data_IF_858659964410
#
_entry.id   IF_858659964410
#
_cell.length_a   1.000
_cell.length_b   1.000
_cell.length_c   1.000
_cell.angle_alpha   90.00
_cell.angle_beta   90.00
_cell.angle_gamma   90.00
#
_symmetry.space_group_name_H-M   'P 1'
#
loop_
_entity.id
_entity.type
_entity.pdbx_description
1 polymer ?
#
# COMPACT_ATOMS: atom_id res chain seq x y z
N UNK A 1 -13.32 18.75 -43.05
CA UNK A 1 -12.67 17.75 -41.98
C UNK A 1 -12.45 18.56 -40.72
N UNK A 2 -13.38 18.68 -39.63
CA UNK A 2 -13.20 19.56 -38.38
C UNK A 2 -12.28 19.27 -37.50
N UNK A 3 -11.28 20.13 -37.50
CA UNK A 3 -10.95 19.23 -36.03
C UNK A 3 -11.70 19.54 -35.03
N UNK A 4 -11.89 18.08 -34.62
CA UNK A 4 -12.20 17.61 -32.96
C UNK A 4 -10.94 18.43 -32.20
N UNK A 5 -11.55 19.99 -31.52
CA UNK A 5 -11.03 20.73 -30.75
C UNK A 5 -11.22 19.71 -29.06
N UNK A 6 -10.31 19.25 -28.64
CA UNK A 6 -10.44 18.04 -27.40
C UNK A 6 -11.01 19.32 -26.45
N UNK A 7 -11.87 19.11 -26.76
CA UNK A 7 -12.88 19.45 -24.98
C UNK A 7 -13.02 18.57 -23.41
N UNK A 8 -11.42 18.61 -23.13
CA UNK A 8 -11.32 17.90 -22.01
C UNK A 8 -10.05 18.47 -21.60
N UNK A 9 -9.60 18.47 -20.28
CA UNK A 9 -8.22 18.28 -19.26
C UNK A 9 -7.96 17.66 -19.82
N UNK A 10 -6.42 17.19 -20.03
CA UNK A 10 -5.37 16.28 -20.55
C UNK A 10 -6.18 15.27 -19.15
N UNK A 11 -5.37 14.07 -19.37
CA UNK A 11 -5.21 12.77 -18.86
C UNK A 11 -4.50 12.65 -17.87
N UNK A 12 -4.83 12.08 -16.55
CA UNK A 12 -4.03 12.14 -15.36
C UNK A 12 -2.76 11.61 -15.84
N UNK A 13 -2.00 12.28 -15.32
CA UNK A 13 -0.69 12.04 -15.77
C UNK A 13 -0.37 10.33 -14.62
N UNK A 14 -1.35 9.59 -13.96
CA UNK A 14 -0.79 8.82 -12.75
C UNK A 14 -2.25 8.50 -12.11
N UNK A 15 -2.66 7.39 -12.04
CA UNK A 15 -3.93 6.99 -11.18
C UNK A 15 -3.27 5.70 -10.28
N UNK A 16 -3.35 6.03 -9.17
CA UNK A 16 -3.02 4.84 -8.01
C UNK A 16 -4.71 3.89 -7.35
N UNK A 17 -4.69 3.03 -7.65
CA UNK A 17 -5.80 2.22 -6.74
C UNK A 17 -5.26 1.30 -5.46
N UNK A 18 -6.41 1.73 -4.90
CA UNK A 18 -5.72 1.84 -3.75
C UNK A 18 -6.80 1.26 -2.06
N UNK A 19 -7.27 0.08 -3.09
CA UNK A 19 -8.89 -0.50 -2.31
C UNK A 19 -8.16 -2.01 -1.93
N UNK A 20 -9.27 -2.47 -0.85
CA UNK A 20 -8.98 -3.91 -0.71
C UNK A 20 -9.23 -3.54 1.04
N UNK A 21 -9.31 -2.34 2.06
CA UNK A 21 -8.65 -2.14 3.24
C UNK A 21 -10.18 -2.70 3.51
N UNK A 22 -11.49 -2.13 2.96
CA UNK A 22 -12.86 -2.29 3.52
C UNK A 22 -13.20 -3.44 3.21
N UNK A 23 -12.76 -4.14 1.60
CA UNK A 23 -13.44 -4.86 1.47
C UNK A 23 -12.61 -6.55 1.68
N UNK A 24 -11.67 -6.41 2.82
CA UNK A 24 -11.46 -7.75 3.37
C UNK A 24 -11.80 -7.85 4.50
N UNK A 25 -12.63 -6.75 5.25
CA UNK A 25 -12.75 -6.94 6.25
C UNK A 25 -14.09 -7.86 6.90
N UNK A 26 -14.19 -8.92 7.76
CA UNK A 26 -15.10 -10.04 7.74
C UNK A 26 -16.54 -8.95 8.22
N UNK A 27 -17.34 -9.78 7.27
CA UNK A 27 -19.04 -9.95 7.64
C UNK A 27 -19.17 -10.98 8.20
N UNK A 28 -20.07 -11.79 8.37
CA UNK A 28 -20.87 -13.15 8.80
C UNK A 28 -20.15 -14.12 8.34
N UNK A 29 -20.43 -13.83 6.59
CA UNK A 29 -20.37 -14.75 5.40
C UNK A 29 -18.42 -15.11 4.67
N UNK A 30 -17.58 -13.82 5.37
CA UNK A 30 -16.53 -14.16 4.97
C UNK A 30 -16.20 -12.94 4.58
N UNK A 31 -15.01 -12.41 4.03
CA UNK A 31 -15.31 -10.69 3.78
C UNK A 31 -16.01 -10.14 2.81
N UNK A 32 -16.15 -8.67 3.65
CA UNK A 32 -17.48 -7.97 3.13
C UNK A 32 -17.39 -8.15 1.18
N UNK A 33 -16.05 -7.91 0.75
CA UNK A 33 -16.24 -8.18 -0.97
C UNK A 33 -15.65 -9.60 -0.73
N UNK A 34 -16.39 -10.68 -1.58
CA UNK A 34 -15.82 -12.19 -1.79
C UNK A 34 -14.65 -12.03 -2.80
N UNK A 35 -13.58 -12.54 -2.48
CA UNK A 35 -12.42 -12.31 -3.22
C UNK A 35 -12.21 -12.19 -4.54
N UNK A 36 -12.75 -13.42 -5.17
CA UNK A 36 -13.34 -13.29 -6.74
C UNK A 36 -13.92 -12.11 -7.03
N UNK A 37 -15.14 -11.19 -6.50
CA UNK A 37 -15.61 -9.99 -7.34
C UNK A 37 -14.53 -9.18 -7.15
N UNK A 38 -13.84 -9.12 -5.86
CA UNK A 38 -12.79 -7.86 -5.40
C UNK A 38 -11.58 -7.93 -6.71
N UNK A 39 -11.57 -9.36 -7.05
CA UNK A 39 -10.14 -9.38 -8.24
C UNK A 39 -11.19 -9.26 -9.24
N UNK A 40 -12.63 -9.26 -9.69
CA UNK A 40 -12.82 -9.17 -11.45
C UNK A 40 -13.02 -7.45 -10.92
N UNK A 41 -13.46 -7.21 -9.98
CA UNK A 41 -13.37 -5.43 -10.04
C UNK A 41 -12.06 -4.80 -10.07
N UNK A 42 -10.74 -5.28 -9.87
CA UNK A 42 -9.63 -4.86 -10.03
C UNK A 42 -9.05 -5.06 -11.44
N UNK A 43 -9.26 -6.19 -11.86
CA UNK A 43 -8.93 -6.09 -13.11
C UNK A 43 -9.96 -5.02 -14.02
N UNK A 44 -11.29 -5.33 -13.93
CA UNK A 44 -12.30 -4.46 -14.72
C UNK A 44 -11.48 -2.86 -14.88
N UNK A 45 -11.16 -2.13 -13.57
CA UNK A 45 -10.38 -0.61 -13.20
C UNK A 45 -9.02 -0.67 -13.89
N UNK A 46 -8.30 -1.89 -13.70
CA UNK A 46 -7.37 -1.63 -14.63
C UNK A 46 -7.73 -1.87 -16.20
N UNK A 47 -8.00 -2.69 -16.82
CA UNK A 47 -8.81 -3.22 -18.65
C UNK A 47 -9.26 -1.72 -18.93
N UNK A 48 -10.48 -0.96 -17.84
CA UNK A 48 -10.98 0.27 -18.39
C UNK A 48 -10.25 0.97 -18.53
N UNK A 49 -9.27 1.71 -17.72
CA UNK A 49 -8.33 2.66 -17.61
C UNK A 49 -7.18 2.13 -18.89
N UNK A 50 -6.86 1.14 -18.78
CA UNK A 50 -5.46 0.80 -20.25
C UNK A 50 -5.72 0.83 -21.79
N UNK A 51 -7.53 0.12 -21.67
CA UNK A 51 -7.99 0.26 -22.82
C UNK A 51 -8.91 2.08 -23.46
N UNK A 52 -8.95 2.85 -22.59
CA UNK A 52 -9.42 3.74 -23.02
C UNK A 52 -8.81 4.73 -23.44
N UNK A 53 -8.78 5.55 -24.57
CA UNK A 53 -8.01 6.23 -25.67
C UNK A 53 -7.74 7.62 -25.10
N UNK A 54 -8.26 7.83 -24.21
CA UNK A 54 -8.91 8.99 -23.02
C UNK A 54 -7.51 8.68 -22.22
N UNK A 55 -7.27 7.69 -21.75
CA UNK A 55 -6.18 7.67 -20.66
C UNK A 55 -4.69 6.77 -21.13
N UNK A 56 -4.58 7.01 -22.54
CA UNK A 56 -3.83 6.44 -23.36
C UNK A 56 -2.08 6.54 -22.69
N UNK A 57 -1.94 7.50 -22.02
CA UNK A 57 -0.77 7.82 -21.70
C UNK A 57 -0.26 7.68 -19.79
N UNK A 58 -1.58 7.44 -19.63
CA UNK A 58 -2.11 7.51 -18.03
C UNK A 58 -1.25 6.42 -17.39
N UNK A 59 -0.55 6.25 -16.53
CA UNK A 59 -0.08 5.22 -15.61
C UNK A 59 -0.90 4.72 -14.74
N UNK A 60 -0.86 3.50 -14.34
CA UNK A 60 -1.36 2.67 -13.36
C UNK A 60 -0.43 2.24 -12.14
N UNK A 61 -0.99 2.90 -10.90
CA UNK A 61 -0.31 2.12 -9.49
C UNK A 61 -0.97 0.98 -8.85
N UNK A 62 -1.04 -0.07 -8.37
CA UNK A 62 -2.12 -0.82 -7.68
C UNK A 62 -0.87 -0.54 -6.46
N UNK A 63 -1.75 -0.28 -5.51
CA UNK A 63 -1.20 -0.61 -3.86
C UNK A 63 -2.11 -1.70 -2.74
N UNK A 64 -1.05 -2.61 -2.49
CA UNK A 64 -1.93 -3.30 -1.69
C UNK A 64 -2.53 -2.68 -0.33
N UNK A 65 -3.42 -3.22 -0.12
CA UNK A 65 -4.35 -2.39 1.36
C UNK A 65 -3.31 -2.62 2.29
N UNK A 66 -3.36 -1.85 3.33
CA UNK A 66 -2.48 -1.99 4.46
C UNK A 66 -2.76 -3.25 5.77
N UNK A 67 -1.49 -3.39 6.25
CA UNK A 67 -2.08 -4.67 7.98
C UNK A 67 -2.90 -3.84 8.61
N UNK A 68 -3.40 -4.72 9.36
CA UNK A 68 -4.35 -3.70 10.70
C UNK A 68 -3.48 -4.46 11.94
N UNK A 69 -3.57 -3.62 12.95
CA UNK A 69 -2.94 -3.60 14.24
C UNK A 69 -4.09 -4.28 15.04
N UNK A 70 -4.22 -5.63 15.47
CA UNK A 70 -5.05 -6.31 16.05
C UNK A 70 -4.21 -6.59 17.54
N UNK A 71 -4.92 -5.74 18.72
CA UNK A 71 -4.89 -6.06 20.06
C UNK A 71 -4.25 -7.63 20.06
N UNK A 72 -3.43 -8.05 20.78
CA UNK A 72 -2.97 -9.02 21.06
C UNK A 72 -4.40 -9.25 22.50
N UNK A 73 -4.68 -10.61 22.37
CA UNK A 73 -5.76 -10.96 23.32
C UNK A 73 -4.31 -11.11 24.67
N UNK A 74 -5.37 -10.66 26.15
CA UNK A 74 -5.00 -10.65 27.48
C UNK A 74 -4.59 -12.41 27.78
N UNK A 75 -3.49 -12.32 27.81
CA UNK A 75 -3.09 -13.34 28.60
C UNK A 75 -0.94 -13.81 28.52
N UNK A 76 -0.61 -12.89 28.36
CA UNK A 76 0.99 -13.14 28.42
C UNK A 76 1.85 -14.09 29.41
N UNK A 77 1.13 -14.42 30.24
CA UNK A 77 1.83 -14.90 31.21
C UNK A 77 1.91 -16.70 31.49
N UNK A 78 0.99 -16.78 30.30
CA UNK A 78 0.58 -18.35 29.79
C UNK A 78 1.29 -18.73 29.00
N UNK A 79 2.20 -17.86 28.26
CA UNK A 79 3.28 -18.15 27.11
C UNK A 79 4.52 -19.13 27.70
N UNK A 80 5.08 -18.70 28.70
CA UNK A 80 5.70 -19.80 29.76
C UNK A 80 5.83 -21.28 29.44
N UNK A 81 4.38 -21.75 29.41
CA UNK A 81 3.87 -22.86 28.97
C UNK A 81 3.63 -23.38 28.35
N UNK A 82 4.54 -24.00 27.52
CA UNK A 82 4.10 -24.71 25.92
C UNK A 82 2.89 -24.98 25.45
N UNK A 83 2.42 -26.10 26.52
CA UNK A 83 1.00 -26.43 25.94
C UNK A 83 -0.31 -25.56 26.31
N UNK A 84 -0.04 -24.44 27.33
CA UNK A 84 -0.47 -23.69 27.61
C UNK A 84 -0.66 -22.29 26.07
N UNK A 85 0.49 -22.17 25.82
CA UNK A 85 0.61 -21.29 24.77
C UNK A 85 0.02 -21.98 23.45
N UNK A 86 0.03 -22.99 22.88
CA UNK A 86 -0.32 -23.84 21.83
C UNK A 86 -2.14 -23.50 21.65
N UNK A 87 -2.41 -23.69 22.85
CA UNK A 87 -4.04 -23.52 23.09
C UNK A 87 -4.78 -22.34 23.14
N UNK A 88 -3.39 -21.36 23.36
CA UNK A 88 -3.86 -19.76 23.24
C UNK A 88 -3.59 -19.47 21.63
N UNK A 89 -3.35 -19.81 21.21
CA UNK A 89 -2.42 -19.93 19.89
C UNK A 89 -3.69 -20.25 18.92
N UNK A 90 -4.20 -21.77 19.29
CA UNK A 90 -5.32 -22.15 18.48
C UNK A 90 -6.69 -21.50 18.57
N UNK A 91 -6.94 -20.66 19.88
CA UNK A 91 -8.22 -20.08 20.50
C UNK A 91 -7.69 -18.38 19.39
N UNK A 92 -6.37 -17.79 19.53
CA UNK A 92 -6.51 -16.52 18.77
C UNK A 92 -6.76 -16.48 17.67
N UNK A 93 -5.86 -17.53 16.80
CA UNK A 93 -6.39 -17.53 15.06
C UNK A 93 -7.72 -17.80 14.88
N UNK A 94 -8.28 -18.43 15.86
CA UNK A 94 -9.92 -18.68 15.79
C UNK A 94 -10.68 -17.17 15.66
N UNK A 95 -9.93 -16.07 16.24
CA UNK A 95 -10.42 -15.06 16.77
C UNK A 95 -10.94 -13.74 15.71
N UNK A 96 -11.97 -13.32 15.77
CA UNK A 96 -12.35 -12.34 14.76
C UNK A 96 -11.15 -11.58 14.23
N UNK A 97 -10.49 -10.73 15.00
CA UNK A 97 -9.41 -9.93 15.03
C UNK A 97 -7.99 -10.45 13.95
N UNK A 98 -7.64 -12.01 14.38
CA UNK A 98 -6.85 -12.58 14.00
C UNK A 98 -7.43 -12.92 12.06
N UNK A 99 -8.64 -13.21 12.63
CA UNK A 99 -9.22 -14.02 10.89
C UNK A 99 -9.52 -12.23 10.07
N UNK A 100 -9.76 -11.43 10.63
CA UNK A 100 -9.66 -10.15 10.16
C UNK A 100 -8.19 -9.80 9.36
N UNK A 101 -7.14 -9.73 9.90
CA UNK A 101 -5.99 -9.52 9.65
C UNK A 101 -5.30 -10.86 8.45
N UNK A 102 -5.62 -11.84 8.61
CA UNK A 102 -5.52 -13.25 7.23
C UNK A 102 -5.98 -12.63 6.41
N UNK A 103 -6.93 -12.13 6.40
CA UNK A 103 -8.44 -12.36 5.34
C UNK A 103 -7.46 -10.81 4.61
N UNK A 104 -7.17 -9.19 5.24
CA UNK A 104 -6.33 -8.75 4.60
C UNK A 104 -5.03 -8.84 4.09
N UNK A 105 -4.44 -9.64 4.72
CA UNK A 105 -3.29 -10.71 4.08
C UNK A 105 -3.65 -11.28 2.65
N UNK A 106 -4.41 -11.76 2.60
CA UNK A 106 -4.89 -12.50 1.58
C UNK A 106 -5.15 -11.92 0.57
N UNK A 107 -5.96 -10.59 0.63
CA UNK A 107 -6.24 -9.19 -0.17
C UNK A 107 -4.75 -8.64 -0.88
N UNK A 108 -4.17 -8.22 0.04
CA UNK A 108 -2.82 -7.96 -0.40
C UNK A 108 -1.97 -8.80 -1.03
N UNK A 109 -1.60 -9.89 -1.02
CA UNK A 109 -1.15 -10.76 -1.69
C UNK A 109 -1.46 -11.15 -3.53
N UNK A 110 -3.18 -10.96 -3.06
CA UNK A 110 -3.99 -11.10 -4.37
C UNK A 110 -3.62 -9.54 -5.28
N UNK A 111 -3.72 -8.34 -4.94
CA UNK A 111 -3.32 -7.11 -5.57
C UNK A 111 -2.05 -7.42 -5.90
N UNK A 112 -0.89 -7.90 -5.69
CA UNK A 112 0.22 -7.99 -6.16
C UNK A 112 0.34 -8.78 -6.78
N UNK A 113 -0.06 -10.26 -6.99
CA UNK A 113 -0.66 -11.26 -7.96
C UNK A 113 -0.92 -10.41 -9.23
N UNK A 114 -1.89 -9.55 -9.46
CA UNK A 114 -2.83 -8.95 -10.25
C UNK A 114 -1.73 -7.68 -10.89
N UNK A 115 -1.07 -7.07 -9.85
CA UNK A 115 -0.16 -6.11 -10.32
C UNK A 115 0.93 -6.57 -11.47
N UNK A 116 1.79 -7.88 -10.83
CA UNK A 116 2.69 -7.89 -11.60
C UNK A 116 1.67 -8.92 -12.99
N UNK A 117 0.92 -9.29 -12.80
CA UNK A 117 -0.31 -9.99 -14.27
C UNK A 117 0.42 -9.42 -15.36
N UNK A 118 -0.87 -7.50 -15.10
CA UNK A 118 -0.52 -6.81 -15.39
C UNK A 118 0.59 -5.99 -16.09
N UNK A 119 1.24 -5.77 -15.34
CA UNK A 119 3.46 -5.20 -15.02
C UNK A 119 3.87 -6.25 -16.30
N UNK A 120 3.64 -7.46 -16.84
CA UNK A 120 3.70 -8.25 -17.57
C UNK A 120 3.21 -7.70 -18.63
N UNK A 121 2.23 -7.13 -18.91
CA UNK A 121 1.57 -7.29 -20.03
C UNK A 121 1.68 -5.53 -20.76
N UNK A 122 1.79 -4.94 -19.90
CA UNK A 122 1.89 -3.04 -20.15
C UNK A 122 3.12 -2.45 -18.96
N UNK A 123 3.99 -1.63 -19.75
CA UNK A 123 4.74 -0.79 -19.23
C UNK A 123 4.31 0.28 -18.50
N UNK A 124 3.11 0.29 -18.65
CA UNK A 124 1.62 1.75 -17.56
C UNK A 124 1.57 1.28 -16.19
N UNK A 125 1.92 -0.04 -16.31
CA UNK A 125 1.20 -0.72 -14.96
C UNK A 125 2.78 -1.12 -13.59
N UNK A 126 2.25 -0.35 -12.54
CA UNK A 126 3.26 -1.07 -11.44
C UNK A 126 2.58 -1.31 -10.40
N UNK A 127 3.50 -2.06 -9.03
CA UNK A 127 2.71 -2.29 -8.15
C UNK A 127 3.60 -2.25 -7.04
N UNK A 128 2.63 -1.70 -6.01
CA UNK A 128 3.56 -1.41 -4.81
C UNK A 128 3.03 -1.87 -3.94
N UNK A 129 3.83 -3.31 -3.09
CA UNK A 129 3.11 -4.03 -1.63
C UNK A 129 3.37 -3.49 -0.27
N UNK A 130 2.70 -2.33 0.06
CA UNK A 130 2.63 -1.96 1.53
C UNK A 130 2.40 -2.40 2.26
N UNK A 131 1.42 -3.62 2.55
CA UNK A 131 1.44 -4.41 3.71
C UNK A 131 2.90 -5.12 3.45
N UNK A 132 3.81 -5.50 2.82
CA UNK A 132 5.06 -6.02 3.27
C UNK A 132 5.81 -5.00 3.26
N UNK A 133 5.92 -3.80 2.89
CA UNK A 133 6.62 -2.36 3.15
C UNK A 133 6.62 -2.23 4.69
N UNK A 134 5.09 -1.93 4.84
CA UNK A 134 4.85 -1.98 6.48
C UNK A 134 5.35 -2.88 7.23
N UNK A 135 5.20 -4.32 7.17
CA UNK A 135 4.89 -5.41 8.63
C UNK A 135 6.53 -5.56 8.24
N UNK A 136 7.42 -5.48 6.94
CA UNK A 136 9.07 -6.15 6.95
C UNK A 136 9.60 -4.83 7.88
N UNK A 137 9.25 -3.34 7.71
CA UNK A 137 10.11 -2.40 8.31
C UNK A 137 9.94 -2.35 10.12
N UNK A 138 8.98 -3.32 10.65
CA UNK A 138 9.22 -3.52 11.89
C UNK A 138 9.28 -5.27 12.54
N UNK A 139 9.82 -5.85 11.71
CA UNK A 139 10.10 -7.42 11.78
C UNK A 139 11.46 -6.85 12.44
N UNK A 140 11.63 -8.03 14.03
CA UNK A 140 13.05 -7.94 14.28
C UNK A 140 13.11 -9.44 15.07
N UNK A 141 13.72 -10.08 14.73
CA UNK A 141 14.43 -11.32 15.51
C UNK A 141 16.20 -10.96 15.86
N UNK A 142 16.71 -11.24 16.62
CA UNK A 142 17.86 -11.15 17.32
C UNK A 142 18.77 -12.12 16.21
N UNK A 143 19.94 -11.83 15.70
CA UNK A 143 20.70 -12.62 14.89
C UNK A 143 20.48 -12.99 13.31
N UNK A 144 19.18 -12.24 12.95
CA UNK A 144 18.79 -12.50 11.60
C UNK A 144 18.91 -10.92 11.14
N UNK A 145 18.96 -11.02 9.18
CA UNK A 145 18.35 -9.91 8.77
C UNK A 145 17.02 -9.76 8.96
N UNK A 146 16.63 -8.19 8.43
CA UNK A 146 14.99 -8.07 8.50
C UNK A 146 14.14 -8.78 7.80
N UNK A 147 14.50 -9.14 6.58
CA UNK A 147 13.92 -10.16 5.24
C UNK A 147 13.79 -11.41 5.98
N UNK A 148 15.15 -11.94 6.87
CA UNK A 148 14.77 -13.22 7.21
C UNK A 148 13.83 -13.66 7.98
N UNK A 149 13.83 -12.69 9.28
CA UNK A 149 12.82 -12.10 10.59
C UNK A 149 11.29 -11.63 9.71
N UNK A 150 10.85 -11.48 8.43
CA UNK A 150 10.11 -11.07 7.89
C UNK A 150 9.54 -12.44 7.80
N UNK A 151 10.30 -13.27 7.17
CA UNK A 151 9.65 -14.63 6.30
C UNK A 151 9.65 -15.82 7.42
N UNK A 152 10.32 -15.87 8.52
CA UNK A 152 10.44 -16.57 9.62
C UNK A 152 8.47 -16.30 10.10
N UNK A 153 8.64 -14.89 10.36
CA UNK A 153 7.34 -14.57 11.01
C UNK A 153 5.83 -14.48 10.06
N UNK A 154 6.37 -14.78 8.66
CA UNK A 154 5.18 -14.80 7.74
C UNK A 154 4.19 -16.23 8.06
N UNK A 155 5.96 -17.60 7.77
CA UNK A 155 5.39 -18.87 8.38
C UNK A 155 4.68 -18.99 9.18
N UNK A 156 4.91 -18.29 10.32
CA UNK A 156 4.33 -18.64 12.04
C UNK A 156 3.01 -17.86 12.12
N UNK A 157 2.94 -17.18 11.58
CA UNK A 157 1.21 -15.74 11.01
C UNK A 157 1.50 -15.23 12.36
N UNK A 158 2.88 -14.81 12.72
CA UNK A 158 3.35 -14.26 14.10
C UNK A 158 3.88 -12.68 13.47
N UNK A 159 3.50 -12.63 12.09
CA UNK A 159 3.98 -11.00 11.83
C UNK A 159 3.32 -9.87 12.60
N UNK A 160 3.17 -8.59 12.39
CA UNK A 160 2.86 -7.54 13.76
C UNK A 160 1.80 -6.98 13.43
N UNK A 161 0.96 -6.76 14.40
CA UNK A 161 -0.87 -6.88 14.18
C UNK A 161 -1.26 -7.84 13.86
N UNK A 162 -0.92 -9.29 13.97
CA UNK A 162 -1.80 -10.44 13.67
C UNK A 162 -2.44 -10.42 14.86
N UNK A 163 -2.67 -10.13 16.01
CA UNK A 163 -3.09 -10.63 17.06
C UNK A 163 -3.12 -11.75 17.49
N UNK A 164 -2.16 -12.48 16.96
CA UNK A 164 -1.96 -13.94 17.61
C UNK A 164 -0.86 -13.60 19.02
N UNK A 165 -0.77 -14.63 19.84
CA UNK A 165 0.29 -14.26 21.32
C UNK A 165 1.31 -14.37 20.86
N UNK A 166 2.12 -13.57 21.47
CA UNK A 166 3.75 -13.10 21.27
C UNK A 166 3.59 -12.35 19.53
N UNK A 167 3.24 -12.14 19.15
CA UNK A 167 3.09 -11.19 18.30
C UNK A 167 3.28 -10.05 18.72
N UNK A 168 4.36 -8.93 17.78
CA UNK A 168 4.62 -7.66 17.98
C UNK A 168 2.99 -6.64 17.41
N UNK A 169 2.71 -5.90 18.19
CA UNK A 169 1.75 -4.93 17.93
C UNK A 169 2.57 -3.82 17.19
N UNK A 170 2.11 -2.80 16.04
CA UNK A 170 2.63 -2.09 15.69
C UNK A 170 2.73 -0.69 16.42
N UNK A 171 3.54 -0.22 16.82
CA UNK A 171 4.05 0.50 17.49
C UNK A 171 3.09 2.24 17.64
N UNK A 172 2.83 2.83 18.07
CA UNK A 172 2.64 4.68 18.21
C UNK A 172 3.11 5.10 16.80
N UNK A 173 2.15 5.40 15.57
CA UNK A 173 2.47 6.59 14.51
C UNK A 173 2.47 5.86 13.68
N UNK A 174 1.93 4.31 13.43
CA UNK A 174 1.97 3.28 12.63
C UNK A 174 0.39 3.44 12.28
N UNK A 175 -0.18 3.18 12.97
CA UNK A 175 -2.18 3.46 12.69
C UNK A 175 -2.53 4.45 14.19
N UNK A 176 -3.57 5.37 13.56
CA UNK A 176 -3.85 6.23 14.18
C UNK A 176 -5.33 5.07 14.94
N UNK A 177 -5.98 4.42 14.47
CA UNK A 177 -6.95 3.34 14.84
C UNK A 177 -7.14 1.58 14.63
N UNK A 178 -5.83 1.88 14.13
CA UNK A 178 -5.44 0.31 14.38
C UNK A 178 -5.86 -0.03 12.34
N UNK A 179 -6.24 1.27 11.56
CA UNK A 179 -6.32 0.65 10.03
C UNK A 179 -6.11 2.07 9.51
N UNK A 180 -6.31 2.89 9.56
CA UNK A 180 -5.74 4.41 9.08
C UNK A 180 -4.29 4.49 9.53
N UNK A 181 -3.41 4.51 8.52
CA UNK A 181 -2.04 4.88 8.64
C UNK A 181 -1.65 6.00 9.24
N UNK A 182 -0.66 6.51 10.39
CA UNK A 182 -0.21 7.14 10.83
C UNK A 182 1.04 7.83 10.22
N UNK A 183 1.36 8.65 10.73
CA UNK A 183 2.99 9.34 10.29
C UNK A 183 3.92 8.15 9.47
N UNK A 184 4.49 7.50 10.54
CA UNK A 184 4.81 6.30 9.94
C UNK A 184 4.91 5.74 8.94
N UNK A 185 3.63 5.24 8.84
CA UNK A 185 3.28 4.53 7.82
C UNK A 185 3.17 4.98 6.57
N UNK A 186 2.75 6.30 6.84
CA UNK A 186 2.36 7.60 5.36
C UNK A 186 3.89 7.44 4.87
N UNK A 187 4.93 8.07 5.51
CA UNK A 187 6.40 8.11 5.36
C UNK A 187 6.75 6.93 4.21
N UNK A 188 6.89 6.09 5.03
CA UNK A 188 6.84 4.46 3.75
C UNK A 188 6.31 4.00 3.04
N UNK A 189 4.98 4.65 2.97
CA UNK A 189 3.92 4.62 1.77
C UNK A 189 4.87 6.10 0.48
N UNK A 190 4.91 7.10 1.24
CA UNK A 190 5.48 7.87 0.03
C UNK A 190 6.86 7.96 -0.51
N UNK A 191 7.36 7.21 0.08
CA UNK A 191 8.85 6.71 -0.15
C UNK A 191 8.85 5.67 -0.86
N UNK A 192 8.61 5.10 -0.73
CA UNK A 192 8.38 3.54 -1.73
C UNK A 192 7.33 3.63 -2.69
N UNK A 193 6.27 4.50 -2.61
CA UNK A 193 5.66 4.80 -4.01
C UNK A 193 6.68 5.74 -4.91
N UNK A 194 7.38 7.16 -4.75
CA UNK A 194 7.77 7.36 -5.35
C UNK A 194 9.06 6.49 -5.94
N UNK A 195 10.11 6.07 -4.78
CA UNK A 195 11.10 5.07 -5.46
C UNK A 195 10.43 4.44 -6.75
N UNK A 196 9.40 3.31 -6.59
CA UNK A 196 8.27 2.35 -7.29
C UNK A 196 8.62 3.33 -8.45
N UNK A 197 7.71 4.84 -8.47
CA UNK A 197 7.10 5.32 -9.69
C UNK A 197 8.60 6.02 -10.24
N UNK A 198 9.77 6.39 -9.54
CA UNK A 198 10.45 6.80 -10.46
C UNK A 198 11.95 5.86 -11.12
N UNK A 199 11.94 4.12 -10.48
CA UNK A 199 12.59 3.35 -10.89
C UNK A 199 12.48 2.98 -12.19
N UNK A 200 10.91 2.78 -12.43
CA UNK A 200 10.04 2.16 -13.24
C UNK A 200 9.83 2.92 -14.52
N UNK A 201 9.24 4.66 -13.97
CA UNK A 201 9.18 5.21 -15.10
C UNK A 201 10.66 6.60 -15.28
N UNK A 202 11.63 6.19 -15.28
CA UNK A 202 13.16 7.23 -14.60
C UNK A 202 12.55 8.68 -15.50
N UNK A 203 12.26 8.71 -17.21
CA UNK A 203 11.32 10.11 -17.68
C UNK A 203 10.57 10.90 -16.45
N UNK A 204 10.27 10.47 -15.24
CA UNK A 204 10.05 11.11 -14.71
C UNK A 204 11.24 11.95 -13.43
N UNK A 205 12.00 11.46 -13.36
CA UNK A 205 12.63 12.09 -12.76
C UNK A 205 13.05 13.69 -12.77
N UNK A 206 13.07 14.79 -11.82
CA UNK A 206 12.58 15.92 -11.63
C UNK A 206 14.11 16.67 -12.42
N UNK A 207 14.78 15.85 -12.81
CA UNK A 207 16.18 16.24 -13.71
C UNK A 207 15.55 16.65 -15.56
N UNK A 208 14.47 15.63 -15.69
CA UNK A 208 13.82 15.41 -16.92
C UNK A 208 12.89 16.84 -17.20
N UNK A 209 12.45 17.73 -16.16
CA UNK A 209 11.55 18.61 -16.51
C UNK A 209 11.85 19.93 -16.68
N UNK A 210 11.85 20.66 -17.44
CA UNK A 210 12.18 22.12 -17.40
C UNK A 210 12.18 23.03 -16.65
N UNK A 211 13.25 23.70 -15.76
CA UNK A 211 12.93 24.51 -14.92
C UNK A 211 12.03 25.67 -15.38
N UNK A 212 11.11 25.58 -14.59
CA UNK A 212 10.04 26.83 -14.88
C UNK A 212 10.54 28.17 -14.24
N UNK A 213 11.90 28.95 -14.48
CA UNK A 213 12.42 29.82 -13.70
C UNK A 213 10.73 30.68 -13.85
N UNK A 214 10.49 30.95 -12.37
CA UNK A 214 9.66 32.51 -12.33
C UNK A 214 10.20 33.11 -12.13
N UNK A 215 10.71 33.56 -13.28
CA UNK A 215 11.21 35.11 -13.19
C UNK A 215 10.20 36.17 -12.27
N UNK A 216 10.89 36.01 -11.23
CA UNK A 216 10.36 37.68 -10.64
C UNK A 216 10.41 38.67 -11.02
N UNK A 217 9.21 39.57 -11.91
CA UNK A 217 9.65 40.96 -11.92
C UNK A 217 10.70 41.93 -11.47
N UNK A 218 11.89 41.98 -11.23
CA UNK A 218 12.53 42.96 -10.71
C UNK A 218 11.63 44.32 -10.54
N UNK A 219 11.27 44.14 -9.06
CA UNK A 219 10.85 45.89 -8.70
C UNK A 219 12.02 46.30 -9.05
N UNK A 220 12.10 46.93 -10.21
CA UNK A 220 13.28 48.23 -10.44
C UNK A 220 11.82 49.38 -10.21
N UNK A 221 12.63 50.01 -8.90
CA UNK A 221 11.26 51.12 -8.38
C UNK A 221 11.86 52.01 -9.67
N UNK A 222 10.59 52.73 -10.28
CA UNK A 222 10.69 53.59 -10.96
C UNK A 222 10.84 54.89 -10.62
N UNK A 223 11.86 55.28 -9.59
CA UNK A 223 12.22 56.49 -9.40
C UNK A 223 14.21 56.96 -9.49
N UNK A 224 14.63 57.02 -10.47
CA UNK A 224 16.02 57.60 -10.87
C UNK A 224 16.27 57.66 -12.62
N UNK A 225 14.91 58.43 -13.02
CA UNK A 225 14.75 58.66 -14.49
C UNK A 225 14.09 60.21 -13.94
N UNK A 226 15.61 61.13 -13.39
CA UNK A 226 14.92 62.72 -13.52
C UNK A 226 16.08 62.87 -12.39
N UNK A 227 17.42 62.79 -12.95
CA UNK A 227 18.37 63.95 -11.84
C UNK A 227 19.33 64.49 -13.28
#
# INVERSE_FOLDING_TARGET
MGAIKSRGPPAPLFITIFLGANDACLSMNGPMVPLQEYEDHIRHYLTTILDDPATKDTRVILISPPPVNVPVPVGEPLLDNPDAAIILRSVASQGRGHRTWESKRTFAKKIVEIGKEYEAKSGRVAVLDLWYSITKSVCRIEGTTQDDAFYHLDIDEMLPGSGMPGAKPFENGYFTDGLHLGDKAYQILGRELLDLALTKWPELKRENFPRRVCSYPSLVPESVANM
#
